data_IF_998283712730
#
_entry.id   IF_998283712730
#
_cell.length_a   1.000
_cell.length_b   1.000
_cell.length_c   1.000
_cell.angle_alpha   90.00
_cell.angle_beta   90.00
_cell.angle_gamma   90.00
#
_symmetry.space_group_name_H-M   'P 1'
#
loop_
_entity.id
_entity.type
_entity.pdbx_description
1 polymer ?
#
# COMPACT_ATOMS: atom_id res chain seq x y z
N UNK A 1 -30.76 -13.27 -43.25
CA UNK A 1 -29.72 -13.49 -43.79
C UNK A 1 -28.81 -13.41 -45.28
N UNK A 2 -29.42 -12.09 -45.67
CA UNK A 2 -29.13 -11.70 -46.73
C UNK A 2 -27.36 -10.79 -46.94
N UNK A 3 -28.03 -10.09 -45.38
CA UNK A 3 -26.64 -9.35 -44.86
C UNK A 3 -25.63 -9.67 -44.84
N UNK A 4 -25.50 -10.88 -44.14
CA UNK A 4 -24.46 -11.99 -43.96
C UNK A 4 -23.58 -12.54 -45.02
N UNK A 5 -24.34 -12.38 -46.45
CA UNK A 5 -24.19 -12.91 -47.72
C UNK A 5 -23.12 -11.59 -47.96
N UNK A 6 -23.46 -10.52 -48.62
CA UNK A 6 -23.39 -9.14 -48.42
C UNK A 6 -21.69 -8.90 -48.24
N UNK A 7 -21.47 -8.92 -46.70
CA UNK A 7 -20.59 -8.99 -46.04
C UNK A 7 -19.43 -10.09 -46.42
N UNK A 8 -19.53 -11.41 -47.36
CA UNK A 8 -19.11 -11.91 -48.21
C UNK A 8 -18.45 -11.77 -49.23
N UNK A 9 -18.96 -11.07 -50.21
CA UNK A 9 -18.40 -11.04 -51.74
C UNK A 9 -17.85 -9.38 -51.54
N UNK A 10 -17.64 -9.02 -51.01
CA UNK A 10 -17.05 -7.51 -50.92
C UNK A 10 -15.86 -7.30 -49.76
N UNK A 11 -14.37 -7.85 -49.90
CA UNK A 11 -13.64 -8.12 -49.25
C UNK A 11 -13.15 -6.66 -48.16
N UNK A 12 -13.48 -5.47 -48.87
CA UNK A 12 -13.55 -4.43 -48.35
C UNK A 12 -14.33 -3.66 -47.61
N UNK A 13 -15.31 -4.30 -47.18
CA UNK A 13 -16.63 -4.51 -46.40
C UNK A 13 -16.20 -4.94 -45.21
N UNK A 14 -15.58 -6.18 -45.50
CA UNK A 14 -15.44 -6.79 -44.25
C UNK A 14 -14.32 -6.11 -43.25
N UNK A 15 -13.69 -5.72 -44.03
CA UNK A 15 -12.23 -5.00 -43.53
C UNK A 15 -13.12 -3.67 -42.89
N UNK A 16 -13.22 -2.90 -43.48
CA UNK A 16 -14.32 -2.01 -42.76
C UNK A 16 -14.76 -2.25 -41.53
N UNK A 17 -15.98 -2.99 -41.51
CA UNK A 17 -16.79 -3.19 -40.22
C UNK A 17 -15.60 -4.08 -39.45
N UNK A 18 -14.78 -4.96 -39.65
CA UNK A 18 -13.99 -4.95 -38.10
C UNK A 18 -13.18 -4.14 -37.64
N UNK A 19 -12.47 -2.79 -38.49
CA UNK A 19 -11.63 -2.09 -38.21
C UNK A 19 -12.61 -0.99 -37.34
N UNK A 20 -13.48 -1.19 -37.86
CA UNK A 20 -15.13 -0.37 -37.01
C UNK A 20 -15.19 -0.81 -35.49
N UNK A 21 -15.03 -2.01 -35.66
CA UNK A 21 -15.81 -2.71 -34.25
C UNK A 21 -14.87 -3.26 -33.64
N UNK A 22 -13.59 -3.17 -33.99
CA UNK A 22 -12.37 -3.41 -33.73
C UNK A 22 -12.10 -1.53 -32.41
N UNK A 23 -12.24 -0.98 -33.51
CA UNK A 23 -11.68 0.65 -32.58
C UNK A 23 -12.78 1.28 -31.86
N UNK A 24 -14.13 0.48 -32.38
CA UNK A 24 -15.28 1.07 -31.38
C UNK A 24 -14.80 0.08 -29.82
N UNK A 25 -14.42 -1.14 -30.10
CA UNK A 25 -14.27 -1.76 -28.52
C UNK A 25 -13.15 -1.47 -27.81
N UNK A 26 -12.24 -0.98 -28.57
CA UNK A 26 -10.61 -0.29 -27.97
C UNK A 26 -11.38 1.68 -27.30
N UNK A 27 -12.02 2.03 -28.00
CA UNK A 27 -12.29 2.90 -27.25
C UNK A 27 -13.40 2.77 -26.06
N UNK A 28 -14.31 2.35 -25.92
CA UNK A 28 -15.13 1.87 -25.37
C UNK A 28 -14.11 1.29 -23.95
N UNK A 29 -13.21 -0.12 -24.30
CA UNK A 29 -12.35 -0.32 -23.27
C UNK A 29 -11.42 0.71 -22.56
N UNK A 30 -10.73 1.59 -23.58
CA UNK A 30 -10.14 2.97 -22.92
C UNK A 30 -10.93 4.30 -21.82
N UNK A 31 -12.30 4.23 -22.41
CA UNK A 31 -13.45 5.04 -21.83
C UNK A 31 -13.49 4.96 -19.97
N UNK A 32 -13.67 3.29 -20.13
CA UNK A 32 -13.81 2.49 -18.92
C UNK A 32 -13.17 2.57 -18.09
N UNK A 33 -11.50 2.03 -18.35
CA UNK A 33 -10.32 2.34 -17.61
C UNK A 33 -10.08 3.44 -17.31
N UNK A 34 -10.66 5.20 -18.00
CA UNK A 34 -10.57 6.38 -17.60
C UNK A 34 -11.55 7.17 -16.47
N UNK A 35 -12.12 6.74 -16.04
CA UNK A 35 -13.58 7.31 -15.00
C UNK A 35 -12.80 8.03 -14.04
N UNK A 36 -12.87 9.72 -14.37
CA UNK A 36 -12.60 10.72 -13.41
C UNK A 36 -12.51 9.92 -12.18
N UNK A 37 -11.58 10.29 -11.57
CA UNK A 37 -11.81 10.00 -10.23
C UNK A 37 -12.64 11.52 -9.86
N UNK A 38 -13.92 11.26 -9.12
CA UNK A 38 -14.45 12.75 -8.68
C UNK A 38 -13.75 13.29 -7.15
N UNK A 39 -13.15 14.71 -7.68
CA UNK A 39 -12.20 14.91 -6.79
C UNK A 39 -13.55 15.54 -5.42
N UNK A 40 -13.04 14.78 -4.38
CA UNK A 40 -13.70 15.05 -3.31
C UNK A 40 -12.22 16.80 -2.95
N UNK A 41 -12.99 17.18 -2.15
CA UNK A 41 -12.35 18.59 -1.37
C UNK A 41 -11.51 18.41 -0.32
N UNK A 42 -10.04 17.97 -0.94
CA UNK A 42 -8.91 17.44 0.09
C UNK A 42 -8.54 18.71 1.03
N UNK A 43 -9.45 19.45 2.22
CA UNK A 43 -9.36 20.12 3.30
C UNK A 43 -8.02 19.62 3.86
N UNK A 44 -6.88 20.72 2.69
CA UNK A 44 -5.18 20.82 2.84
C UNK A 44 -5.61 21.86 3.98
N UNK A 45 -5.24 20.90 5.14
CA UNK A 45 -5.12 20.98 6.86
C UNK A 45 -3.44 20.37 7.26
N UNK A 46 -2.89 21.66 6.09
CA UNK A 46 -1.25 21.25 6.98
C UNK A 46 -1.03 21.54 8.66
N UNK A 47 -1.10 20.21 8.96
CA UNK A 47 -0.66 19.82 10.57
C UNK A 47 0.53 20.21 10.83
N UNK A 48 1.29 21.25 10.35
CA UNK A 48 2.75 21.22 11.35
C UNK A 48 2.39 20.38 12.79
N UNK A 49 3.39 19.39 12.27
CA UNK A 49 3.63 18.39 13.72
C UNK A 49 3.94 19.53 14.94
N UNK A 50 3.15 19.72 15.74
CA UNK A 50 3.65 20.62 16.87
C UNK A 50 4.80 19.85 17.77
N UNK A 51 5.91 20.54 17.81
CA UNK A 51 7.25 19.70 18.59
C UNK A 51 6.92 18.45 19.81
N UNK A 52 5.77 18.66 20.20
CA UNK A 52 5.19 18.19 21.29
C UNK A 52 4.44 16.63 20.85
N UNK A 53 5.39 15.67 21.02
CA UNK A 53 4.47 14.29 21.09
C UNK A 53 2.92 14.08 21.64
N UNK A 54 1.98 13.42 21.46
CA UNK A 54 1.36 13.49 22.55
C UNK A 54 1.44 12.56 23.51
N UNK A 55 1.79 12.92 24.69
CA UNK A 55 1.84 11.76 25.48
C UNK A 55 0.66 10.92 25.52
N UNK A 56 1.23 9.73 25.50
CA UNK A 56 0.33 8.39 25.59
C UNK A 56 -0.01 8.44 26.74
N UNK A 57 -1.47 9.00 26.84
CA UNK A 57 -2.58 8.58 28.27
C UNK A 57 -2.86 7.14 28.17
N UNK A 58 -1.74 5.95 28.89
CA UNK A 58 -1.39 5.07 29.25
C UNK A 58 -3.31 4.43 29.26
N UNK A 59 -4.13 3.79 29.39
CA UNK A 59 -5.78 3.51 29.58
C UNK A 59 -5.12 2.63 30.94
N UNK A 60 -5.54 2.86 31.86
CA UNK A 60 -5.18 2.27 32.90
C UNK A 60 -6.24 1.10 33.23
N UNK A 61 -5.49 -0.17 32.92
CA UNK A 61 -6.33 -1.65 33.29
C UNK A 61 -5.64 -2.79 34.36
N UNK A 62 -5.99 -2.18 35.42
CA UNK A 62 -5.20 -3.06 36.74
C UNK A 62 -5.34 -4.32 36.38
N UNK A 63 -3.99 -4.68 36.64
CA UNK A 63 -3.99 -6.13 37.60
C UNK A 63 -1.77 -6.27 38.18
N UNK A 64 -1.82 -6.40 39.02
CA UNK A 64 -0.24 -7.14 39.42
C UNK A 64 0.00 -8.54 39.21
N UNK A 65 0.52 -8.21 37.76
CA UNK A 65 0.75 -9.77 37.54
C UNK A 65 1.45 -10.12 36.13
N UNK A 66 1.34 -8.99 35.50
CA UNK A 66 1.50 -8.89 33.81
C UNK A 66 3.67 -8.85 33.40
N UNK A 67 4.01 -9.51 32.84
CA UNK A 67 5.90 -9.02 32.75
C UNK A 67 5.34 -7.80 31.68
N UNK A 68 6.83 -6.79 31.71
CA UNK A 68 6.75 -5.87 31.13
C UNK A 68 5.54 -5.72 29.61
N UNK A 69 5.05 -4.67 29.24
CA UNK A 69 4.25 -4.04 27.91
C UNK A 69 5.38 -4.31 26.84
N UNK A 70 6.02 -5.45 26.56
CA UNK A 70 6.63 -5.68 25.32
C UNK A 70 5.73 -5.60 24.17
N UNK A 71 5.68 -5.23 22.98
CA UNK A 71 4.73 -5.22 21.57
C UNK A 71 5.95 -7.14 21.04
N UNK A 72 5.04 -8.21 21.05
CA UNK A 72 5.71 -9.53 20.99
C UNK A 72 5.94 -9.02 19.23
N UNK A 73 4.77 -8.63 18.67
CA UNK A 73 4.46 -8.65 17.05
C UNK A 73 3.88 -7.22 16.58
N UNK A 74 4.97 -6.46 15.59
CA UNK A 74 4.28 -5.07 15.09
C UNK A 74 3.77 -5.54 13.81
N UNK A 75 3.12 -4.55 12.96
CA UNK A 75 2.50 -4.36 12.03
C UNK A 75 3.51 -2.78 11.71
N UNK A 76 4.15 -2.87 10.57
CA UNK A 76 4.68 -1.47 10.39
C UNK A 76 4.35 -1.19 8.73
N UNK A 77 3.59 -0.27 8.72
CA UNK A 77 3.39 0.80 7.17
C UNK A 77 3.97 1.56 6.75
N UNK A 78 5.09 1.44 5.62
CA UNK A 78 6.06 2.45 5.81
C UNK A 78 5.14 3.38 4.28
N UNK A 79 4.10 2.87 3.28
CA UNK A 79 3.53 3.88 2.73
C UNK A 79 1.62 3.13 3.03
N UNK A 80 0.98 3.89 2.70
CA UNK A 80 -0.33 3.63 2.50
C UNK A 80 -0.47 3.59 1.23
N UNK A 81 0.19 3.89 0.28
CA UNK A 81 -0.50 4.00 -1.73
C UNK A 81 -0.61 3.17 -2.23
N UNK A 82 -1.63 2.97 -2.59
CA UNK A 82 -2.12 1.72 -3.87
C UNK A 82 -2.32 2.15 -5.08
N UNK A 83 -1.92 0.98 -6.01
CA UNK A 83 -2.43 1.30 -7.17
C UNK A 83 -3.45 0.46 -7.52
N UNK A 84 -4.30 0.13 -6.53
CA UNK A 84 -5.39 -0.94 -7.20
C UNK A 84 -6.63 -0.31 -5.80
N UNK A 85 -7.89 -0.46 -6.62
CA UNK A 85 -8.92 0.19 -5.40
C UNK A 85 -10.05 -1.11 -4.96
N UNK A 86 -9.70 -1.59 -3.46
CA UNK A 86 -10.73 -2.35 -3.10
C UNK A 86 -11.79 -2.06 -2.47
N UNK A 87 -12.55 -2.78 -2.62
CA UNK A 87 -14.04 -2.41 -1.72
C UNK A 87 -14.40 -2.64 -0.10
N UNK A 88 -13.52 -3.64 -0.10
CA UNK A 88 -13.46 -3.97 1.66
C UNK A 88 -11.64 -3.65 2.39
N UNK A 89 -11.14 -2.92 1.73
CA UNK A 89 -10.20 -2.74 2.16
C UNK A 89 -10.53 -1.63 3.79
N UNK A 90 -9.98 -1.85 4.66
CA UNK A 90 -9.68 -1.35 5.60
C UNK A 90 -8.52 -0.37 6.15
N UNK A 91 -7.87 -0.50 5.01
CA UNK A 91 -6.61 0.75 4.81
C UNK A 91 -6.90 1.16 3.70
N UNK A 92 -7.51 2.48 3.86
CA UNK A 92 -7.62 3.25 2.89
C UNK A 92 -6.99 4.56 2.42
N UNK A 93 -6.15 4.87 1.47
CA UNK A 93 -5.39 5.70 1.37
C UNK A 93 -5.39 6.73 1.55
N UNK A 94 -4.69 7.55 2.95
CA UNK A 94 -5.14 8.57 3.64
C UNK A 94 -3.81 9.53 3.59
N UNK A 95 -2.65 9.19 3.04
CA UNK A 95 -1.34 9.61 3.29
C UNK A 95 -0.39 8.85 2.29
N UNK A 96 0.54 9.72 1.45
CA UNK A 96 1.73 9.29 0.24
C UNK A 96 2.58 9.92 1.59
N UNK A 97 2.55 10.27 2.63
CA UNK A 97 3.72 10.28 3.41
C UNK A 97 4.67 8.74 4.31
N UNK A 98 5.59 8.71 3.96
CA UNK A 98 7.30 7.61 3.73
C UNK A 98 7.77 8.27 4.81
N UNK A 99 8.30 7.77 5.80
CA UNK A 99 9.23 8.35 6.75
C UNK A 99 11.05 8.21 6.13
N UNK A 100 11.29 8.95 6.28
CA UNK A 100 12.68 8.97 5.86
C UNK A 100 13.71 7.45 6.84
N UNK A 101 14.58 7.59 5.85
CA UNK A 101 15.32 6.37 5.96
C UNK A 101 15.78 6.19 7.23
N UNK A 102 16.43 7.38 8.29
CA UNK A 102 16.74 7.18 9.08
C UNK A 102 15.88 7.36 10.40
N UNK A 103 14.89 7.88 10.04
CA UNK A 103 14.01 7.94 11.40
C UNK A 103 13.14 6.84 11.36
N UNK A 104 13.10 5.91 9.95
CA UNK A 104 11.99 4.42 10.39
C UNK A 104 13.59 3.59 10.85
N UNK A 105 14.76 3.69 10.55
CA UNK A 105 15.43 3.23 11.10
C UNK A 105 15.43 3.28 12.30
N UNK A 106 15.49 4.58 13.20
CA UNK A 106 15.57 4.37 14.79
C UNK A 106 14.39 3.66 15.06
N UNK A 107 13.17 4.08 14.45
CA UNK A 107 11.88 3.61 14.91
C UNK A 107 11.92 1.73 15.06
N UNK A 108 12.85 1.07 13.95
CA UNK A 108 13.22 -0.33 14.49
C UNK A 108 14.21 -0.90 15.34
N UNK A 109 14.43 0.28 15.80
CA UNK A 109 15.74 -0.12 16.77
C UNK A 109 15.31 0.27 18.47
N UNK A 110 14.14 0.96 18.34
CA UNK A 110 13.38 1.42 19.32
C UNK A 110 12.72 0.27 19.97
N UNK A 111 11.70 -0.58 18.74
CA UNK A 111 10.70 -1.92 18.96
C UNK A 111 11.69 -2.63 19.62
N UNK A 112 12.93 -3.39 19.07
CA UNK A 112 13.78 -4.16 19.55
C UNK A 112 14.61 -3.98 20.77
N UNK A 113 14.73 -2.80 21.28
CA UNK A 113 15.06 -2.80 22.49
C UNK A 113 14.33 -2.51 23.37
N UNK A 114 12.73 -2.63 23.35
CA UNK A 114 11.68 -2.61 23.72
C UNK A 114 11.04 -4.26 24.07
N UNK A 115 12.12 -5.26 23.07
CA UNK A 115 11.53 -6.91 23.27
C UNK A 115 11.08 -7.11 22.14
N UNK A 116 10.99 -6.86 21.00
CA UNK A 116 9.93 -7.02 20.29
C UNK A 116 10.86 -8.52 19.22
N UNK A 117 10.06 -9.50 18.87
CA UNK A 117 10.55 -10.56 18.52
C UNK A 117 9.71 -10.71 16.33
N UNK A 118 8.91 -9.86 16.53
CA UNK A 118 8.47 -10.68 15.20
C UNK A 118 8.01 -8.94 14.05
N UNK A 119 8.19 -8.92 13.39
CA UNK A 119 7.95 -7.41 12.18
C UNK A 119 7.75 -8.22 11.08
N UNK A 120 6.22 -7.40 11.15
CA UNK A 120 5.68 -8.06 9.50
C UNK A 120 5.22 -6.20 9.05
N UNK A 121 6.05 -6.38 7.30
CA UNK A 121 5.69 -5.41 7.06
C UNK A 121 4.80 -5.15 6.12
N UNK A 122 3.81 -4.63 6.43
CA UNK A 122 2.69 -4.60 5.62
C UNK A 122 2.57 -2.96 4.99
N UNK A 123 1.48 -3.03 3.91
CA UNK A 123 1.96 -1.55 3.60
C UNK A 123 0.48 -1.44 2.81
N UNK A 124 0.07 0.08 1.91
CA UNK A 124 -0.56 -0.34 0.80
C UNK A 124 -0.70 -1.41 -0.47
N UNK A 125 0.58 -0.89 -1.46
CA UNK A 125 0.95 -2.13 -2.23
C UNK A 125 2.68 -1.84 -1.52
N UNK A 126 2.95 -3.09 -1.07
CA UNK A 126 4.11 -2.82 -0.63
C UNK A 126 5.46 -3.09 -1.20
N UNK A 127 5.09 -3.35 -2.78
CA UNK A 127 5.98 -3.52 -3.83
C UNK A 127 6.09 -2.12 -4.79
N UNK A 128 5.29 -0.75 -4.12
CA UNK A 128 5.01 0.11 -4.84
C UNK A 128 6.57 1.04 -4.93
N UNK A 129 7.61 0.91 -3.69
CA UNK A 129 8.31 1.67 -3.12
C UNK A 129 9.69 0.38 -3.04
N UNK A 130 10.37 -0.23 -4.31
CA UNK A 130 11.14 -1.31 -4.05
C UNK A 130 12.22 -1.10 -3.82
N UNK A 131 12.60 -0.13 -3.76
CA UNK A 131 14.13 0.15 -3.14
C UNK A 131 13.99 0.51 -1.87
N UNK A 132 13.25 1.36 -1.42
CA UNK A 132 12.34 1.46 0.27
C UNK A 132 12.47 0.81 0.83
N UNK A 133 11.53 -0.40 0.26
CA UNK A 133 11.37 -1.76 0.88
C UNK A 133 12.38 -2.53 1.29
N UNK A 134 13.09 -2.98 0.09
CA UNK A 134 14.57 -3.13 0.81
C UNK A 134 15.39 -3.40 1.42
N UNK A 135 15.42 -1.42 1.55
CA UNK A 135 16.27 -0.81 2.66
C UNK A 135 15.77 -1.22 3.92
N UNK A 136 14.35 -1.42 3.95
CA UNK A 136 13.63 -2.01 5.46
C UNK A 136 14.47 -3.74 5.71
N UNK A 137 14.65 -4.30 4.57
CA UNK A 137 14.13 -5.54 5.01
C UNK A 137 15.60 -5.51 5.37
N UNK A 138 16.90 -5.24 4.59
CA UNK A 138 18.18 -5.42 5.38
C UNK A 138 18.43 -4.84 6.51
N UNK A 139 17.63 -3.30 7.16
CA UNK A 139 17.87 -3.15 8.40
C UNK A 139 17.78 -3.94 9.68
N UNK A 140 15.91 -4.33 9.16
CA UNK A 140 15.26 -5.13 9.75
C UNK A 140 16.24 -6.26 10.09
N UNK A 141 16.67 -7.11 8.79
CA UNK A 141 17.98 -8.50 9.34
C UNK A 141 18.82 -7.91 9.99
N UNK A 142 19.79 -6.78 10.08
CA UNK A 142 20.73 -6.67 10.71
C UNK A 142 20.37 -6.19 12.15
N UNK A 143 19.35 -5.75 12.36
CA UNK A 143 18.54 -5.11 13.75
C UNK A 143 18.01 -6.71 14.48
N UNK A 144 17.50 -7.43 13.84
CA UNK A 144 16.78 -9.03 14.83
C UNK A 144 17.64 -10.27 14.11
N UNK A 145 18.30 -10.33 13.13
CA UNK A 145 19.33 -11.33 12.62
C UNK A 145 20.97 -11.39 13.16
N UNK A 146 20.70 -10.95 14.78
CA UNK A 146 21.95 -11.05 15.40
C UNK A 146 22.65 -12.84 15.42
N UNK A 147 23.50 -13.13 15.19
CA UNK A 147 23.84 -14.17 15.02
C UNK A 147 23.57 -15.71 16.24
N UNK A 148 23.39 -15.28 17.21
CA UNK A 148 22.70 -15.48 18.89
C UNK A 148 21.28 -15.77 18.87
N UNK A 149 20.51 -15.23 18.20
CA UNK A 149 19.31 -15.07 18.76
C UNK A 149 17.87 -16.06 17.96
N UNK A 150 19.59 -17.31 17.25
CA UNK A 150 17.98 -18.48 16.95
C UNK A 150 18.33 -19.76 17.21
N UNK A 151 19.41 -19.78 18.44
CA UNK A 151 19.96 -20.87 19.39
C UNK A 151 19.25 -21.28 20.32
N UNK A 152 18.07 -20.82 20.72
CA UNK A 152 17.07 -21.35 21.73
C UNK A 152 15.65 -21.71 21.36
#
# INVERSE_FOLDING_TARGET
MVLLSLLSEVPALRFFVVVVLTTCAYIVHRQSASKPVKNFPHKTAVHEVPAESPVFEAQEASHPSKPPDTPVSANYFPSREFNYKCGFCFHTETSSYILTHDKARRGLKLLKEAGMRKLNIASGEPFLHPKFLSSRFATAKRIWVSKHQYRQ
#
